data_IF_058971450193
#
_entry.id   IF_058971450193
#
_cell.length_a   1.000
_cell.length_b   1.000
_cell.length_c   1.000
_cell.angle_alpha   90.00
_cell.angle_beta   90.00
_cell.angle_gamma   90.00
#
_symmetry.space_group_name_H-M   'P 1'
#
loop_
_entity.id
_entity.type
_entity.pdbx_description
1 polymer ?
#
# COMPACT_ATOMS: atom_id res chain seq x y z
N UNK A 1 -4.91 -5.56 -12.53
CA UNK A 1 -5.66 -5.74 -13.37
C UNK A 1 -7.12 -5.45 -12.30
N UNK A 2 -6.70 -5.86 -10.80
CA UNK A 2 -7.42 -5.86 -10.00
C UNK A 2 -8.58 -4.88 -9.88
N UNK A 3 -7.29 -3.50 -9.64
CA UNK A 3 -7.83 -1.97 -9.44
C UNK A 3 -8.93 -1.76 -10.84
N UNK A 4 -8.65 -1.69 -12.15
CA UNK A 4 -9.38 -1.19 -13.03
C UNK A 4 -11.18 -2.21 -13.41
N UNK A 5 -10.37 -3.40 -12.98
CA UNK A 5 -11.39 -4.50 -13.52
C UNK A 5 -12.85 -4.20 -12.09
N UNK A 6 -12.22 -4.02 -11.09
CA UNK A 6 -12.98 -3.95 -9.93
C UNK A 6 -13.64 -2.53 -10.09
N UNK A 7 -13.72 -1.56 -11.04
CA UNK A 7 -14.57 -0.58 -11.22
C UNK A 7 -16.06 -1.20 -12.42
N UNK A 8 -15.90 -2.21 -12.97
CA UNK A 8 -16.39 -3.08 -13.71
C UNK A 8 -18.02 -3.18 -12.91
N UNK A 9 -17.10 -3.71 -11.88
CA UNK A 9 -18.24 -4.79 -10.96
C UNK A 9 -19.15 -3.43 -10.09
N UNK A 10 -18.49 -2.34 -10.10
CA UNK A 10 -18.79 -1.38 -9.30
C UNK A 10 -20.06 -0.37 -10.15
N UNK A 11 -21.29 -1.27 -10.38
CA UNK A 11 -21.73 -0.37 -11.05
C UNK A 11 -22.96 0.32 -10.06
N UNK A 12 -23.73 0.98 -10.55
CA UNK A 12 -25.31 1.20 -10.19
C UNK A 12 -26.18 0.82 -9.98
N UNK A 13 -25.99 -0.54 -10.62
CA UNK A 13 -26.85 -1.79 -10.25
C UNK A 13 -26.74 -2.13 -8.85
N UNK A 14 -25.54 -2.54 -8.48
CA UNK A 14 -24.90 -2.98 -7.18
C UNK A 14 -24.71 -2.26 -6.03
N UNK A 15 -24.58 -0.55 -6.56
CA UNK A 15 -24.31 -0.09 -5.12
C UNK A 15 -23.23 -0.15 -4.43
N UNK A 16 -22.43 -1.28 -4.42
CA UNK A 16 -21.15 -2.04 -3.72
C UNK A 16 -19.73 -1.55 -4.25
N UNK A 17 -18.89 -1.12 -3.47
CA UNK A 17 -17.81 -0.71 -3.68
C UNK A 17 -16.69 -2.09 -3.10
N UNK A 18 -15.80 -2.54 -4.28
CA UNK A 18 -15.08 -3.43 -4.19
C UNK A 18 -14.07 -3.36 -3.46
N UNK A 19 -13.03 -3.81 -2.89
CA UNK A 19 -11.73 -3.54 -2.59
C UNK A 19 -10.84 -4.41 -3.14
N UNK A 20 -9.70 -3.80 -3.23
CA UNK A 20 -8.74 -3.93 -4.50
C UNK A 20 -7.19 -4.33 -3.30
N UNK A 21 -6.02 -5.08 -3.32
CA UNK A 21 -5.10 -4.99 -2.46
C UNK A 21 -3.89 -4.74 -3.06
N UNK A 22 -2.68 -4.21 -3.12
CA UNK A 22 -1.80 -4.04 -4.04
C UNK A 22 -0.59 -3.96 -2.77
N UNK A 23 0.35 -4.48 -2.88
CA UNK A 23 1.66 -4.22 -2.39
C UNK A 23 2.42 -2.50 -2.73
N UNK A 24 3.32 -1.98 -1.64
CA UNK A 24 3.80 -0.83 -2.29
C UNK A 24 4.96 -0.68 -3.27
N UNK A 25 5.57 -2.02 -3.58
CA UNK A 25 6.42 -2.32 -4.69
C UNK A 25 5.34 -1.92 -6.11
N UNK A 26 4.07 -2.58 -5.92
CA UNK A 26 3.44 -2.62 -7.48
C UNK A 26 2.80 -1.23 -7.08
N UNK A 27 2.48 -0.83 -6.10
CA UNK A 27 1.82 0.78 -6.53
C UNK A 27 2.80 1.67 -7.02
N UNK A 28 4.40 1.76 -6.42
CA UNK A 28 5.51 2.64 -6.98
C UNK A 28 5.58 2.02 -7.89
N UNK A 29 5.59 0.81 -8.90
CA UNK A 29 5.95 0.44 -9.93
C UNK A 29 5.00 1.42 -10.87
N UNK A 30 3.92 0.77 -11.00
CA UNK A 30 2.97 1.55 -11.97
C UNK A 30 1.58 1.89 -11.23
N UNK A 31 1.05 1.27 -9.82
CA UNK A 31 -0.25 1.44 -8.99
C UNK A 31 -0.64 2.83 -8.84
N UNK A 32 0.35 3.77 -8.76
CA UNK A 32 0.05 5.19 -8.54
C UNK A 32 -0.45 6.05 -9.58
N UNK A 33 -0.01 5.41 -10.65
CA UNK A 33 -0.31 6.14 -12.11
C UNK A 33 -1.62 5.43 -12.94
N UNK A 34 -1.56 3.99 -12.90
CA UNK A 34 -2.34 3.59 -14.22
C UNK A 34 -3.30 3.01 -13.17
N UNK A 35 -3.14 2.90 -12.07
CA UNK A 35 -4.54 2.77 -10.81
C UNK A 35 -5.13 3.92 -10.16
N UNK A 36 -4.40 4.22 -9.37
CA UNK A 36 -4.75 5.43 -8.86
C UNK A 36 -5.43 6.63 -9.30
N UNK A 37 -4.07 6.98 -9.94
CA UNK A 37 -4.59 9.02 -10.88
C UNK A 37 -5.54 8.26 -12.01
N UNK A 38 -6.08 6.93 -12.70
CA UNK A 38 -6.84 6.70 -13.67
C UNK A 38 -8.51 6.39 -12.88
N UNK A 39 -8.30 6.15 -11.58
CA UNK A 39 -9.18 6.17 -10.67
C UNK A 39 -9.98 7.31 -10.48
N UNK A 40 -8.92 8.56 -9.99
CA UNK A 40 -9.28 9.71 -9.91
C UNK A 40 -10.09 10.72 -10.80
N UNK A 41 -9.66 10.19 -12.38
CA UNK A 41 -9.74 11.01 -13.24
C UNK A 41 -10.92 10.48 -13.76
N UNK A 42 -10.99 8.86 -13.69
CA UNK A 42 -12.66 8.16 -14.01
C UNK A 42 -13.54 8.72 -13.03
N UNK A 43 -13.66 9.03 -11.72
CA UNK A 43 -14.29 9.20 -10.59
C UNK A 43 -14.78 7.97 -10.20
N UNK A 44 -14.10 6.67 -9.89
CA UNK A 44 -14.77 5.36 -9.36
C UNK A 44 -14.69 5.68 -8.54
N UNK A 45 -15.77 4.87 -7.60
CA UNK A 45 -15.94 4.56 -6.43
C UNK A 45 -15.44 3.39 -5.74
N UNK A 46 -14.45 3.20 -5.57
CA UNK A 46 -13.84 1.75 -5.05
C UNK A 46 -12.84 2.16 -4.13
N UNK A 47 -12.39 0.82 -3.11
CA UNK A 47 -11.75 1.52 -2.44
C UNK A 47 -10.34 0.53 -2.72
N UNK A 48 -9.37 0.51 -2.46
CA UNK A 48 -7.47 0.45 -2.95
C UNK A 48 -6.57 0.12 -0.88
N UNK A 49 -6.88 -0.73 -0.91
CA UNK A 49 -6.24 -1.32 0.71
C UNK A 49 -4.35 -1.22 -0.34
N UNK A 50 -3.59 -0.34 0.52
CA UNK A 50 -2.22 -0.51 -0.29
C UNK A 50 -1.60 -1.14 0.95
N UNK A 51 -0.52 -2.06 0.90
CA UNK A 51 0.08 -2.96 2.26
C UNK A 51 1.66 -2.35 1.67
N UNK A 52 1.99 -1.48 2.82
CA UNK A 52 3.37 -0.79 2.61
C UNK A 52 4.09 -1.07 3.73
N UNK A 53 4.84 -2.41 3.98
CA UNK A 53 5.95 -2.58 3.98
C UNK A 53 7.40 -2.25 3.53
N UNK A 54 6.85 -0.93 3.03
CA UNK A 54 8.82 -0.15 2.86
C UNK A 54 9.88 -0.97 2.42
N UNK A 55 9.35 -2.07 1.33
CA UNK A 55 10.26 -3.06 1.10
C UNK A 55 9.29 -3.75 -0.04
N UNK A 56 9.98 -3.62 -1.21
CA UNK A 56 9.67 -5.04 -2.38
C UNK A 56 10.70 -6.29 -1.65
N UNK A 57 9.43 -6.96 -0.77
CA UNK A 57 9.97 -8.28 -0.59
C UNK A 57 9.78 -9.62 -1.72
N UNK A 58 9.00 -9.65 -2.06
CA UNK A 58 8.51 -10.72 -3.60
C UNK A 58 9.40 -11.12 -4.47
N UNK A 59 10.15 -9.98 -4.57
CA UNK A 59 11.11 -9.81 -5.56
C UNK A 59 12.79 -9.75 -5.28
N UNK A 60 12.53 -10.43 -3.85
CA UNK A 60 14.74 -10.55 -3.47
C UNK A 60 14.94 -9.32 -2.99
N UNK A 61 13.39 -8.01 -2.47
CA UNK A 61 13.90 -7.46 -1.53
C UNK A 61 14.43 -5.86 -2.17
N UNK A 62 14.10 -4.71 -2.33
CA UNK A 62 14.41 -3.85 -2.75
C UNK A 62 13.66 -2.71 -2.15
N UNK A 63 14.59 -1.37 -2.52
CA UNK A 63 13.57 -0.45 -1.53
C UNK A 63 13.20 0.13 -2.76
N UNK A 64 12.05 1.06 -2.70
CA UNK A 64 10.62 1.94 -3.24
C UNK A 64 10.86 3.26 -2.55
N UNK A 65 10.04 3.85 -3.62
CA UNK A 65 10.41 5.40 -2.68
C UNK A 65 9.75 5.95 -1.66
N UNK A 66 9.09 4.99 -0.50
CA UNK A 66 8.51 4.82 0.48
C UNK A 66 9.62 4.34 1.69
N UNK A 67 10.37 3.80 1.14
CA UNK A 67 11.46 3.08 2.10
C UNK A 67 12.43 4.11 2.51
N UNK A 68 13.05 3.66 3.66
CA UNK A 68 13.91 4.22 4.61
C UNK A 68 15.42 4.20 3.75
N UNK A 69 15.41 2.82 3.15
CA UNK A 69 16.65 3.04 2.27
C UNK A 69 17.90 2.71 3.04
N UNK A 70 18.60 1.56 3.08
CA UNK A 70 19.51 1.60 3.62
C UNK A 70 20.65 2.31 2.95
N UNK A 71 20.25 2.67 1.99
CA UNK A 71 21.67 4.10 0.96
C UNK A 71 20.87 5.45 1.43
N UNK A 72 21.51 6.11 1.89
CA UNK A 72 21.10 7.44 2.12
C UNK A 72 20.58 8.47 0.97
N UNK A 73 21.51 8.05 0.16
CA UNK A 73 21.93 8.87 -1.34
C UNK A 73 20.56 8.28 -2.11
N UNK A 74 19.80 7.22 -2.21
CA UNK A 74 18.56 6.98 -2.91
C UNK A 74 17.46 6.90 -2.06
N UNK A 75 17.51 7.38 -0.89
CA UNK A 75 16.73 7.61 0.28
C UNK A 75 15.53 8.54 0.31
N UNK A 76 14.42 8.86 -0.72
CA UNK A 76 13.37 9.74 -0.79
C UNK A 76 12.20 9.61 0.65
N UNK A 77 12.29 8.83 1.07
CA UNK A 77 11.01 8.59 2.24
C UNK A 77 9.86 9.22 1.34
N UNK A 78 8.91 9.27 1.20
CA UNK A 78 8.55 9.71 0.30
C UNK A 78 6.77 9.02 0.85
N UNK A 79 6.33 9.40 1.94
CA UNK A 79 5.03 8.65 1.73
C UNK A 79 4.12 8.09 1.21
N UNK A 80 3.53 7.33 0.99
CA UNK A 80 2.45 7.07 -0.41
C UNK A 80 1.23 7.51 0.03
N UNK A 81 0.70 8.09 1.36
CA UNK A 81 -0.04 9.25 1.52
C UNK A 81 0.07 10.23 0.54
N UNK A 82 1.36 10.81 0.73
CA UNK A 82 1.52 11.99 -0.03
C UNK A 82 1.21 12.39 -1.49
N UNK A 83 1.90 10.85 -2.11
CA UNK A 83 1.17 10.67 -3.64
C UNK A 83 0.21 10.57 -4.06
N UNK A 84 -1.01 9.61 -3.39
CA UNK A 84 -1.85 9.53 -3.40
C UNK A 84 -3.03 11.02 -3.38
N UNK A 85 -2.49 11.45 -2.20
CA UNK A 85 -2.98 12.72 -2.21
C UNK A 85 -2.80 14.12 -3.38
N UNK A 86 -1.96 13.70 -3.65
CA UNK A 86 -1.02 14.73 -5.10
C UNK A 86 -1.65 14.10 -6.32
N UNK A 87 -2.08 13.34 -6.57
CA UNK A 87 -2.99 12.98 -7.67
C UNK A 87 -4.41 13.08 -7.68
N UNK A 88 -4.64 13.53 -6.01
CA UNK A 88 -6.29 13.99 -6.21
C UNK A 88 -7.25 13.15 -5.10
N UNK A 89 -6.43 12.06 -4.46
CA UNK A 89 -7.45 11.19 -3.60
C UNK A 89 -8.03 12.06 -2.61
N UNK A 90 -9.32 12.23 -2.34
CA UNK A 90 -9.94 13.16 -1.18
C UNK A 90 -10.15 12.33 0.03
N UNK A 91 -10.51 10.78 0.23
CA UNK A 91 -10.29 9.91 1.22
C UNK A 91 -9.07 9.20 1.22
N UNK A 92 -8.22 9.33 2.15
CA UNK A 92 -6.94 8.85 2.66
C UNK A 92 -7.41 8.05 4.31
N UNK A 93 -6.95 7.23 4.68
CA UNK A 93 -6.39 6.98 6.12
C UNK A 93 -5.35 5.96 6.05
N UNK A 94 -4.11 5.97 6.47
CA UNK A 94 -3.02 5.26 7.06
C UNK A 94 -3.07 4.58 8.80
N UNK A 95 -3.13 3.06 8.55
CA UNK A 95 -3.11 2.19 9.59
C UNK A 95 -1.63 2.02 9.83
N UNK A 96 -1.32 2.52 11.44
CA UNK A 96 -0.03 2.13 11.56
C UNK A 96 0.20 0.75 12.57
N UNK A 97 -0.89 0.53 12.95
CA UNK A 97 -0.84 -0.67 13.99
C UNK A 97 -1.96 -1.92 13.52
N UNK A 98 -1.16 -2.27 12.31
CA UNK A 98 -1.93 -3.37 11.17
C UNK A 98 -2.29 -4.58 12.28
N UNK A 99 -1.73 -5.01 13.23
CA UNK A 99 -2.45 -6.27 14.27
C UNK A 99 -3.09 -5.68 14.80
N UNK A 100 -4.24 -4.06 15.04
CA UNK A 100 -5.42 -4.31 15.67
C UNK A 100 -6.25 -4.42 14.25
N UNK A 101 -6.73 -5.69 14.93
CA UNK A 101 -8.38 -6.23 13.60
C UNK A 101 -9.21 -5.16 13.71
N UNK A 102 -9.61 -5.24 14.80
CA UNK A 102 -10.64 -3.86 15.39
C UNK A 102 -10.29 -2.58 14.52
N UNK A 103 -9.23 -1.71 14.69
CA UNK A 103 -8.94 -0.43 14.01
C UNK A 103 -8.63 -0.95 12.34
N UNK A 104 -8.36 -1.91 11.82
CA UNK A 104 -8.24 -2.34 10.14
C UNK A 104 -9.63 -2.38 9.06
N UNK A 105 -10.70 -3.21 10.94
CA UNK A 105 -12.41 -3.47 10.25
C UNK A 105 -12.61 -2.23 10.47
N UNK A 106 -12.11 -1.72 11.15
CA UNK A 106 -13.67 -0.33 11.33
C UNK A 106 -13.36 1.16 9.70
N UNK A 107 -11.88 0.79 9.90
CA UNK A 107 -11.20 1.62 8.46
C UNK A 107 -11.55 1.13 7.26
N UNK A 108 -11.57 -0.06 7.25
CA UNK A 108 -12.11 -0.84 5.89
C UNK A 108 -13.82 -0.26 5.79
N UNK A 109 -14.82 -0.53 7.07
CA UNK A 109 -15.66 0.19 6.82
C UNK A 109 -16.34 1.31 6.72
N UNK A 110 -15.68 2.50 6.98
CA UNK A 110 -15.56 3.85 6.91
C UNK A 110 -15.08 3.71 5.42
N UNK A 111 -14.26 3.30 5.04
CA UNK A 111 -13.83 3.32 3.58
C UNK A 111 -15.27 2.80 2.76
N UNK A 112 -15.79 1.78 3.73
CA UNK A 112 -17.08 1.12 2.24
C UNK A 112 -18.20 1.76 2.76
N UNK A 113 -18.39 2.70 3.58
CA UNK A 113 -19.17 3.67 4.22
C UNK A 113 -19.70 5.32 3.77
N UNK A 114 -18.48 5.60 3.60
CA UNK A 114 -18.13 6.99 3.36
C UNK A 114 -18.88 7.90 2.39
N UNK A 115 -19.34 8.56 2.66
CA UNK A 115 -20.29 9.29 1.37
C UNK A 115 -19.59 10.76 0.64
N UNK A 116 -17.88 10.56 0.62
CA UNK A 116 -16.85 10.91 -0.43
C UNK A 116 -17.09 10.53 -1.36
N UNK A 117 -17.40 10.87 -2.77
CA UNK A 117 -17.14 10.53 -3.78
C UNK A 117 -15.72 10.19 -4.30
N UNK A 118 -15.50 9.43 -5.28
CA UNK A 118 -14.40 9.06 -5.81
C UNK A 118 -13.24 7.94 -5.04
N UNK A 119 -12.13 7.67 -5.78
CA UNK A 119 -11.52 6.57 -4.92
C UNK A 119 -11.15 6.82 -3.42
N UNK A 120 -11.06 5.52 -2.69
CA UNK A 120 -10.86 5.36 -1.24
C UNK A 120 -8.99 4.98 -1.39
N UNK A 121 -8.43 5.52 -0.44
CA UNK A 121 -7.37 4.82 -0.19
C UNK A 121 -6.80 4.52 1.06
N UNK A 122 -7.02 2.86 1.75
CA UNK A 122 -6.05 2.76 3.20
C UNK A 122 -4.91 2.04 2.94
N UNK A 123 -3.88 2.66 3.64
CA UNK A 123 -2.49 2.33 3.41
C UNK A 123 -2.92 1.52 5.36
N UNK A 124 -2.58 0.45 4.98
CA UNK A 124 -1.92 -0.38 6.21
C UNK A 124 -0.09 -0.29 6.28
N UNK A 125 0.25 0.32 6.96
CA UNK A 125 2.07 0.67 7.12
C UNK A 125 2.45 0.04 8.50
N UNK A 126 3.28 -1.38 8.04
CA UNK A 126 4.14 -1.93 9.13
C UNK A 126 5.51 -2.10 8.52
N UNK A 127 6.42 -2.36 9.19
CA UNK A 127 7.69 -2.62 8.74
C UNK A 127 7.55 -4.35 7.93
N UNK A 128 8.23 -4.30 7.24
CA UNK A 128 8.48 -6.30 7.02
C UNK A 128 9.17 -6.65 8.02
N UNK A 129 8.34 -8.00 8.15
CA UNK A 129 9.24 -9.01 8.93
C UNK A 129 10.26 -9.42 8.66
N UNK A 130 10.51 -9.82 7.48
CA UNK A 130 11.74 -10.56 6.92
C UNK A 130 12.97 -9.10 6.76
N UNK A 131 12.32 -8.22 6.96
CA UNK A 131 13.42 -6.82 6.97
C UNK A 131 13.63 -6.76 8.44
N UNK A 132 13.00 -6.91 9.49
CA UNK A 132 12.82 -6.77 10.40
C UNK A 132 13.98 -8.10 11.27
N UNK A 133 13.48 -9.30 10.68
CA UNK A 133 14.45 -10.30 11.21
C UNK A 133 16.07 -10.56 10.79
N UNK A 134 16.08 -9.92 9.51
CA UNK A 134 17.40 -9.58 8.89
C UNK A 134 18.35 -8.58 9.43
N UNK A 135 17.65 -7.19 10.05
CA UNK A 135 18.35 -6.30 11.09
C UNK A 135 18.43 -6.81 12.18
N UNK A 136 17.40 -7.71 13.39
CA UNK A 136 17.61 -7.66 14.83
C UNK A 136 18.07 -9.07 14.57
N UNK A 137 18.33 -10.03 13.93
CA UNK A 137 19.15 -11.51 14.16
C UNK A 137 19.73 -11.71 12.62
N UNK A 138 20.64 -10.92 12.28
CA UNK A 138 21.59 -11.45 10.91
C UNK A 138 21.99 -12.64 10.97
N UNK A 139 21.71 -13.91 10.16
CA UNK A 139 22.18 -15.07 9.80
C UNK A 139 23.83 -15.00 9.86
N UNK A 140 24.03 -15.22 10.65
CA UNK A 140 25.45 -15.84 11.02
C UNK A 140 26.14 -16.52 10.40
N UNK A 141 26.21 -16.86 8.97
CA UNK A 141 26.96 -17.29 8.07
C UNK A 141 28.04 -18.34 8.96
N UNK A 142 27.44 -19.34 9.31
CA UNK A 142 28.72 -20.50 10.05
C UNK A 142 29.90 -20.91 9.24
N UNK A 143 31.01 -20.58 8.63
CA UNK A 143 31.86 -20.82 7.95
C UNK A 143 33.11 -20.38 7.99
N UNK A 144 33.33 -19.31 9.17
CA UNK A 144 34.51 -18.77 9.53
C UNK A 144 35.19 -18.91 11.04
N UNK A 145 34.45 -19.53 11.74
CA UNK A 145 35.17 -20.00 13.21
C UNK A 145 35.34 -21.73 13.07
N UNK A 146 35.79 -22.26 11.78
CA UNK A 146 36.38 -23.65 11.77
C UNK A 146 37.91 -23.57 11.13
N UNK A 147 38.57 -22.49 11.79
CA UNK A 147 40.05 -22.42 11.18
C UNK A 147 41.15 -21.97 12.04
#
# INVERSE_FOLDING_TARGET
LGWAGASALNTKATARRTISMMGDGGFWHNGLTSGVGNAVFNKTDNVLLVVDNSYTAATGGQDVLSSKAENPDRATRNPIENAVRGVGVQWVRTVTHTYSVAQMRDTLREALTTKTAGPKVVIAQSECMLNRQRREKPLILFGESAA
#
